data_IF_463159609366
#
_entry.id   IF_463159609366
#
_cell.length_a   1.000
_cell.length_b   1.000
_cell.length_c   1.000
_cell.angle_alpha   90.00
_cell.angle_beta   90.00
_cell.angle_gamma   90.00
#
_symmetry.space_group_name_H-M   'P 1'
#
loop_
_entity.id
_entity.type
_entity.pdbx_description
1 polymer ?
#
# COMPACT_ATOMS: atom_id res chain seq x y z
N UNK A 1 -3.45 -5.21 17.09
CA UNK A 1 -4.58 -5.29 16.10
C UNK A 1 -4.31 -4.23 15.56
N UNK A 2 -4.37 -2.47 15.82
CA UNK A 2 -4.10 -1.58 15.10
C UNK A 2 -2.62 -1.33 14.54
N UNK A 3 -1.45 -1.62 15.14
CA UNK A 3 -0.28 -2.20 15.32
C UNK A 3 0.11 -3.03 13.45
N UNK A 4 -0.46 -3.85 13.91
CA UNK A 4 -0.24 -4.71 12.62
C UNK A 4 -0.80 -4.35 11.34
N UNK A 5 -1.62 -3.48 11.47
CA UNK A 5 -2.70 -3.35 10.59
C UNK A 5 -1.76 -2.18 10.40
N UNK A 6 -1.33 -1.22 10.93
CA UNK A 6 -0.28 0.12 10.70
C UNK A 6 0.96 -0.23 10.00
N UNK A 7 1.78 -1.14 10.17
CA UNK A 7 3.03 -1.91 9.42
C UNK A 7 2.39 -2.98 8.30
N UNK A 8 1.14 -3.44 7.84
CA UNK A 8 0.69 -4.13 6.57
C UNK A 8 0.55 -2.86 5.78
N UNK A 9 -0.11 -1.69 5.85
CA UNK A 9 -0.49 -0.60 5.10
C UNK A 9 0.68 0.49 5.05
N UNK A 10 1.95 0.26 5.86
CA UNK A 10 3.25 0.97 5.91
C UNK A 10 3.86 -0.03 4.39
N UNK A 11 3.87 -1.22 4.54
CA UNK A 11 4.52 -1.81 3.82
C UNK A 11 3.74 -1.74 1.96
N UNK A 12 2.52 -1.62 2.15
CA UNK A 12 1.97 -1.48 0.89
C UNK A 12 2.22 -0.32 0.45
N UNK A 13 2.35 0.96 1.03
CA UNK A 13 3.10 2.10 0.47
C UNK A 13 4.41 2.10 0.12
N UNK A 14 4.96 0.98 1.15
CA UNK A 14 6.73 1.03 0.86
C UNK A 14 7.10 0.97 -0.67
N UNK A 15 6.03 -0.01 -1.31
CA UNK A 15 5.85 -0.19 -3.14
C UNK A 15 6.05 1.29 -3.97
N UNK A 16 5.38 2.43 -3.33
CA UNK A 16 5.69 3.68 -4.33
C UNK A 16 6.79 4.46 -4.07
N UNK A 17 7.59 4.60 -2.84
CA UNK A 17 8.69 5.07 -2.69
C UNK A 17 8.92 4.83 -3.41
N UNK A 18 10.72 5.73 -3.67
CA UNK A 18 11.95 5.73 -4.88
C UNK A 18 11.52 5.75 -6.26
N UNK A 19 10.60 5.95 -6.43
CA UNK A 19 9.76 5.63 -8.20
C UNK A 19 10.00 6.95 -9.08
N UNK A 20 10.15 7.84 -7.97
CA UNK A 20 10.33 9.33 -8.82
C UNK A 20 8.90 9.50 -9.45
N UNK A 21 8.47 9.55 -10.09
CA UNK A 21 7.57 10.02 -10.60
C UNK A 21 6.28 8.83 -10.91
N UNK A 22 5.32 9.15 -9.83
CA UNK A 22 4.22 7.84 -9.84
C UNK A 22 3.30 7.82 -11.31
N UNK A 23 3.44 6.64 -11.82
CA UNK A 23 1.94 6.23 -13.10
C UNK A 23 1.13 6.18 -12.21
N UNK A 24 -0.43 6.55 -13.26
CA UNK A 24 -1.43 5.89 -12.72
C UNK A 24 -1.71 4.39 -12.62
N UNK A 25 -0.86 3.66 -13.47
CA UNK A 25 -0.48 2.66 -13.15
C UNK A 25 -0.03 1.75 -11.21
N UNK A 26 1.10 2.55 -11.18
CA UNK A 26 1.59 2.32 -9.58
C UNK A 26 0.37 2.60 -8.85
N UNK A 27 -0.39 3.88 -8.94
CA UNK A 27 -0.93 4.26 -7.68
C UNK A 27 -2.54 2.94 -7.95
N UNK A 28 -2.56 2.50 -8.89
CA UNK A 28 -3.41 1.67 -9.07
C UNK A 28 -3.51 0.64 -8.57
N UNK A 29 -2.24 0.08 -8.22
CA UNK A 29 -1.76 -1.34 -8.08
C UNK A 29 -1.26 -1.40 -6.44
N UNK A 30 -0.69 0.36 -6.21
CA UNK A 30 -0.54 0.47 -4.68
C UNK A 30 -2.09 0.25 -4.07
N UNK A 31 -3.14 1.09 -4.47
CA UNK A 31 -4.33 1.25 -4.25
C UNK A 31 -5.07 -0.12 -3.41
N UNK A 32 -4.89 -1.19 -4.57
CA UNK A 32 -5.47 -2.53 -4.82
C UNK A 32 -4.37 -3.25 -3.56
N UNK A 33 -3.42 -2.96 -3.29
CA UNK A 33 -2.89 -3.53 -2.31
C UNK A 33 -3.12 -3.17 -0.80
N UNK A 34 -3.61 -1.70 -0.97
CA UNK A 34 -4.16 -1.35 0.65
C UNK A 34 -5.47 -1.73 0.69
N UNK A 35 -6.44 -1.87 -0.28
CA UNK A 35 -7.73 -2.08 0.06
C UNK A 35 -7.86 -3.79 0.31
N UNK A 36 -6.63 -5.08 -0.07
CA UNK A 36 -6.58 -5.83 0.62
C UNK A 36 -5.96 -6.34 2.04
N UNK A 37 -5.18 -5.37 2.57
CA UNK A 37 -4.99 -5.26 4.27
C UNK A 37 -6.22 -5.05 4.55
N UNK A 38 -7.02 -3.83 4.31
CA UNK A 38 -8.33 -3.65 4.97
C UNK A 38 -9.24 -4.60 4.98
N UNK A 39 -9.28 -6.10 4.18
CA UNK A 39 -10.09 -6.59 4.31
C UNK A 39 -9.69 -7.93 4.66
N UNK A 40 -8.25 -8.38 5.04
CA UNK A 40 -7.81 -9.58 5.71
C UNK A 40 -7.30 -9.08 7.05
N UNK A 41 -7.32 -8.03 7.28
CA UNK A 41 -7.38 -7.17 8.89
C UNK A 41 -8.42 -7.26 9.65
#
# INVERSE_FOLDING_TARGET
MFDELSEKIGAAFSKLRGKGVLTEADIKDGLREVRRVLLEA
#
